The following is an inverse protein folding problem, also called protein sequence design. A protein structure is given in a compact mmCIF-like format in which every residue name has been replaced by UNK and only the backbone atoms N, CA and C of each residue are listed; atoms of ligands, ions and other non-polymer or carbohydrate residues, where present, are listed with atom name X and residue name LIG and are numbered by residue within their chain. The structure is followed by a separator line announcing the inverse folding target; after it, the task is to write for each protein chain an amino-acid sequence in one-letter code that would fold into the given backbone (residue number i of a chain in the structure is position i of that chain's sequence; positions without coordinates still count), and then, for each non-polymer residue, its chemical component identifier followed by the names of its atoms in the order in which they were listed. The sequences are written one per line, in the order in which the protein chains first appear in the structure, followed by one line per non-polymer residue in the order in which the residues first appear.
data_IF_240007655288
#
_entry.id   IF_240007655288
#
_cell.length_a   1.000
_cell.length_b   1.000
_cell.length_c   1.000
_cell.angle_alpha   90.00
_cell.angle_beta   90.00
_cell.angle_gamma   90.00
#
_symmetry.space_group_name_H-M   'P 1'
#
loop_
_entity.id
_entity.type
_entity.pdbx_description
1 polymer ?
#
# COMPACT_ATOMS: atom_id res chain seq x y z
N UNK A 1 -26.68 -6.83 -6.13
CA UNK A 1 -26.06 -7.57 -5.33
C UNK A 1 -26.82 -9.43 -5.34
N UNK A 2 -26.46 -9.79 -6.76
CA UNK A 2 -27.04 -11.32 -7.35
C UNK A 2 -26.79 -12.35 -6.77
N UNK A 3 -27.15 -13.33 -5.75
CA UNK A 3 -26.42 -14.74 -5.03
C UNK A 3 -26.38 -15.48 -6.69
N UNK A 4 -26.40 -15.33 -7.82
CA UNK A 4 -26.08 -15.89 -9.06
C UNK A 4 -24.72 -15.52 -9.47
N UNK A 5 -24.30 -14.56 -9.03
CA UNK A 5 -23.21 -13.52 -9.45
C UNK A 5 -22.31 -14.27 -7.89
N UNK A 6 -22.28 -14.40 -6.92
CA UNK A 6 -20.91 -15.19 -5.94
C UNK A 6 -21.10 -16.51 -6.56
N UNK A 7 -22.36 -17.16 -7.06
CA UNK A 7 -21.88 -18.48 -7.42
C UNK A 7 -21.26 -18.94 -8.42
N UNK A 8 -21.56 -18.18 -9.72
CA UNK A 8 -20.55 -18.03 -10.52
C UNK A 8 -19.42 -17.21 -10.04
N UNK A 9 -18.85 -16.86 -9.39
CA UNK A 9 -17.58 -16.59 -9.07
C UNK A 9 -16.73 -18.12 -8.22
N UNK A 10 -17.46 -18.23 -7.42
CA UNK A 10 -16.85 -19.42 -6.52
C UNK A 10 -16.73 -20.54 -7.87
N UNK A 11 -17.87 -20.82 -8.53
CA UNK A 11 -17.12 -21.96 -9.80
C UNK A 11 -16.25 -21.49 -10.49
N UNK A 12 -15.79 -20.35 -10.78
CA UNK A 12 -15.09 -19.70 -11.46
C UNK A 12 -13.38 -19.94 -11.22
N UNK A 13 -13.71 -19.08 -9.65
CA UNK A 13 -12.22 -19.10 -8.78
C UNK A 13 -11.45 -20.64 -7.92
N UNK A 14 -13.18 -21.49 -7.76
CA UNK A 14 -12.50 -22.11 -6.51
C UNK A 14 -13.14 -22.27 -5.01
N UNK A 15 -13.83 -23.10 -4.66
CA UNK A 15 -14.07 -23.12 -2.99
C UNK A 15 -13.07 -22.39 -2.22
N UNK A 16 -11.82 -22.66 -2.39
CA UNK A 16 -10.64 -22.23 -1.58
C UNK A 16 -10.21 -21.03 -1.64
N UNK A 17 -10.04 -20.21 -2.39
CA UNK A 17 -9.96 -19.10 -2.86
C UNK A 17 -10.87 -17.68 -2.38
N UNK A 18 -12.63 -18.69 -2.45
CA UNK A 18 -14.37 -18.48 -2.04
C UNK A 18 -13.71 -17.88 -0.41
N UNK A 19 -13.22 -19.13 0.08
CA UNK A 19 -13.25 -18.79 1.67
C UNK A 19 -11.99 -18.30 2.09
N UNK A 20 -10.86 -18.04 1.25
CA UNK A 20 -10.08 -16.61 1.73
C UNK A 20 -10.75 -15.49 1.52
N UNK A 21 -11.38 -14.91 0.17
CA UNK A 21 -11.95 -13.78 -0.06
C UNK A 21 -13.32 -13.50 1.30
N UNK A 22 -13.94 -14.46 1.69
CA UNK A 22 -14.61 -14.34 2.58
C UNK A 22 -14.49 -13.96 3.87
N UNK A 23 -13.18 -14.23 4.00
CA UNK A 23 -12.60 -14.14 5.36
C UNK A 23 -11.72 -12.80 5.35
N UNK A 24 -11.29 -12.29 4.34
CA UNK A 24 -10.41 -11.10 4.31
C UNK A 24 -11.08 -9.91 3.53
N UNK A 25 -11.80 -9.56 2.18
CA UNK A 25 -12.52 -9.01 1.35
C UNK A 25 -14.34 -8.77 2.09
N UNK A 26 -14.93 -10.21 2.67
CA UNK A 26 -15.95 -10.39 2.50
C UNK A 26 -17.00 -10.53 1.22
N UNK A 27 -16.14 -10.74 0.66
CA UNK A 27 -17.41 -10.69 -0.79
C UNK A 27 -16.42 -11.64 -1.71
N UNK A 28 -17.16 -12.34 -2.48
CA UNK A 28 -16.31 -13.10 -3.28
C UNK A 28 -16.14 -12.14 -4.75
N UNK A 29 -15.08 -12.47 -5.08
CA UNK A 29 -14.21 -11.80 -6.78
C UNK A 29 -13.78 -12.54 -7.31
N UNK A 30 -13.84 -12.59 -8.42
CA UNK A 30 -13.62 -12.78 -9.52
C UNK A 30 -12.85 -12.14 -10.96
N UNK A 31 -11.36 -12.22 -11.06
CA UNK A 31 -11.20 -11.30 -11.97
C UNK A 31 -9.61 -11.59 -12.51
N UNK A 32 -9.00 -11.00 -13.14
CA UNK A 32 -7.89 -11.35 -14.13
C UNK A 32 -7.03 -10.91 -13.27
N UNK A 33 -5.71 -11.20 -13.22
CA UNK A 33 -4.61 -10.97 -12.16
C UNK A 33 -3.59 -10.42 -13.12
N UNK A 34 -3.81 -8.96 -12.93
CA UNK A 34 -3.15 -7.56 -13.57
C UNK A 34 -1.38 -7.45 -12.98
N UNK A 35 -1.17 -7.92 -11.73
CA UNK A 35 0.48 -8.05 -11.48
C UNK A 35 0.46 -8.17 -10.06
N UNK A 36 1.87 -8.31 -9.49
CA UNK A 36 2.42 -8.56 -8.21
C UNK A 36 2.68 -7.18 -8.15
N UNK A 37 2.86 -6.54 -6.88
CA UNK A 37 3.92 -5.60 -6.43
C UNK A 37 4.84 -6.41 -5.73
N UNK A 38 6.07 -5.42 -5.11
CA UNK A 38 7.01 -5.93 -4.36
C UNK A 38 7.19 -6.56 -2.80
N UNK A 39 5.93 -6.09 -2.22
CA UNK A 39 5.25 -6.88 -0.90
C UNK A 39 4.31 -8.19 -1.54
N UNK A 40 4.28 -8.51 -2.94
CA UNK A 40 3.79 -9.95 -2.95
C UNK A 40 2.03 -9.49 -2.72
N UNK A 41 1.52 -8.43 -2.97
CA UNK A 41 0.10 -7.80 -2.51
C UNK A 41 -0.49 -8.16 -4.50
N UNK A 42 -1.32 -8.98 -4.48
CA UNK A 42 -1.87 -8.84 -6.02
C UNK A 42 -3.12 -8.07 -6.62
N UNK A 43 -2.95 -7.61 -7.70
CA UNK A 43 -3.57 -6.67 -8.29
C UNK A 43 -4.84 -7.16 -9.30
N UNK A 44 -6.16 -6.95 -9.32
CA UNK A 44 -7.03 -8.17 -10.08
C UNK A 44 -7.71 -7.12 -10.43
N UNK A 45 -7.81 -6.70 -12.05
CA UNK A 45 -9.40 -6.50 -12.63
C UNK A 45 -10.20 -7.02 -13.22
N UNK A 46 -11.57 -6.79 -13.16
CA UNK A 46 -12.86 -7.10 -13.67
C UNK A 46 -13.73 -6.30 -14.04
N UNK A 47 -14.05 -6.05 -15.28
CA UNK A 47 -14.90 -4.89 -16.05
C UNK A 47 -16.51 -5.79 -16.05
N UNK A 48 -16.79 -6.61 -16.02
CA UNK A 48 -18.15 -7.45 -15.25
C UNK A 48 -18.33 -6.46 -14.27
N UNK A 49 -17.82 -6.19 -12.61
CA UNK A 49 -18.35 -4.87 -11.82
C UNK A 49 -18.55 -3.91 -11.90
N UNK A 50 -19.39 -3.49 -11.35
CA UNK A 50 -19.92 -1.95 -10.88
C UNK A 50 -18.37 -1.13 -11.05
N UNK A 51 -18.33 0.27 -11.73
CA UNK A 51 -17.82 0.58 -11.89
C UNK A 51 -17.08 1.23 -10.36
N UNK A 52 -15.79 1.36 -10.16
CA UNK A 52 -15.00 1.45 -9.02
C UNK A 52 -15.09 0.09 -8.20
N UNK A 53 -16.13 -0.80 -8.50
CA UNK A 53 -15.72 -2.42 -7.87
C UNK A 53 -14.87 -3.19 -8.55
N UNK A 54 -14.33 -2.74 -9.80
CA UNK A 54 -13.52 -3.38 -10.99
C UNK A 54 -12.19 -3.46 -10.71
N UNK A 55 -11.60 -2.56 -9.33
CA UNK A 55 -10.17 -2.92 -9.77
C UNK A 55 -10.46 -4.10 -7.71
N UNK A 56 -9.18 -4.17 -7.29
CA UNK A 56 -8.93 -4.51 -6.22
C UNK A 56 -7.70 -4.97 -5.70
N UNK A 57 -7.19 -5.61 -4.67
CA UNK A 57 -6.08 -5.93 -3.99
C UNK A 57 -6.46 -6.98 -3.16
N UNK A 58 -5.72 -8.00 -3.73
CA UNK A 58 -5.58 -9.58 -2.32
C UNK A 58 -4.04 -9.01 -1.74
N UNK A 59 -4.00 -8.81 -1.00
CA UNK A 59 -2.96 -8.38 0.67
C UNK A 59 -1.95 -9.70 0.52
N UNK A 60 -0.63 -9.70 0.61
CA UNK A 60 -0.07 -11.09 0.94
C UNK A 60 -0.39 -10.97 2.50
N UNK A 61 -0.03 -10.12 2.80
CA UNK A 61 -0.57 -10.11 4.92
C UNK A 61 -1.30 -10.78 4.81
N UNK A 62 -1.87 -11.85 5.82
CA UNK A 62 -3.23 -12.59 5.67
C UNK A 62 -3.80 -11.52 6.78
N UNK A 63 -3.05 -11.23 8.44
CA UNK A 63 -3.84 -10.91 9.25
C UNK A 63 -4.00 -9.12 9.36
N UNK A 64 -2.88 -8.80 9.26
CA UNK A 64 -2.41 -7.57 9.27
C UNK A 64 -2.02 -6.53 8.08
N UNK A 65 -3.07 -6.97 7.36
CA UNK A 65 -3.12 -5.95 6.03
C UNK A 65 -3.39 -4.25 6.13
N UNK A 66 -2.88 -3.34 5.85
CA UNK A 66 -3.10 -1.99 6.01
C UNK A 66 -3.02 -0.91 4.11
N UNK A 67 -4.08 -0.84 4.51
CA UNK A 67 -4.15 0.35 3.21
C UNK A 67 -2.95 1.10 2.76
N UNK A 68 -1.89 1.26 3.60
CA UNK A 68 -0.57 1.90 3.49
C UNK A 68 0.46 1.58 2.74
N UNK A 69 0.11 -0.42 2.67
CA UNK A 69 1.03 -1.21 1.84
C UNK A 69 0.90 -1.50 0.76
N UNK A 70 0.16 -0.53 0.14
CA UNK A 70 0.07 -0.62 -1.09
C UNK A 70 0.93 -0.01 -1.92
N UNK A 71 1.32 -0.24 -2.92
CA UNK A 71 2.68 0.79 -3.50
C UNK A 71 2.41 1.64 -4.35
N UNK A 72 3.21 3.26 -3.89
CA UNK A 72 2.33 4.50 -4.80
C UNK A 72 2.19 4.14 -5.91
N UNK A 73 2.42 3.24 -6.84
CA UNK A 73 2.49 3.15 -8.35
C UNK A 73 0.97 2.54 -8.48
N UNK A 74 1.16 1.24 -7.69
CA UNK A 74 -0.10 0.82 -7.68
C UNK A 74 -1.22 1.53 -7.15
N UNK A 75 -1.25 2.35 -6.23
CA UNK A 75 -2.16 3.20 -5.58
C UNK A 75 -3.11 3.83 -6.84
N UNK A 76 -1.95 4.24 -7.62
CA UNK A 76 -2.68 5.07 -8.75
C UNK A 76 -3.57 4.65 -9.61
N UNK A 77 -3.15 3.40 -9.72
CA UNK A 77 -3.93 1.98 -10.64
C UNK A 77 -5.14 2.20 -10.25
N UNK A 78 -5.15 1.79 -8.83
CA UNK A 78 -6.32 0.83 -7.98
C UNK A 78 -7.14 2.19 -7.82
N UNK A 79 -6.69 3.55 -7.39
CA UNK A 79 -7.96 4.68 -6.94
C UNK A 79 -8.29 5.25 -8.30
N UNK A 80 -8.17 4.70 -9.68
CA UNK A 80 -8.11 4.84 -10.62
C UNK A 80 -7.73 6.56 -11.50
N UNK A 81 -6.99 6.86 -10.80
CA UNK A 81 -5.68 7.69 -10.86
C UNK A 81 -5.32 7.88 -12.86
N UNK A 82 -4.77 6.94 -12.69
CA UNK A 82 -4.40 5.96 -13.98
C UNK A 82 -5.13 4.89 -14.50
N UNK A 83 -5.12 5.17 -15.88
CA UNK A 83 -5.69 3.77 -16.66
C UNK A 83 -5.04 2.81 -16.88
N UNK A 84 -3.37 3.25 -17.11
CA UNK A 84 -2.70 1.33 -17.47
C UNK A 84 -1.95 1.38 -16.12
N UNK A 85 -1.83 -0.20 -15.76
CA UNK A 85 -1.38 -0.49 -14.46
C UNK A 85 0.14 -0.27 -14.81
N UNK A 86 1.43 -0.04 -13.53
CA UNK A 86 2.87 0.54 -13.57
C UNK A 86 3.48 0.23 -14.49
N UNK A 87 3.11 -1.03 -14.67
CA UNK A 87 4.04 -2.17 -16.03
C UNK A 87 3.39 -1.68 -17.46
N UNK A 88 2.75 -1.04 -17.59
CA UNK A 88 2.20 -0.77 -18.72
C UNK A 88 2.03 0.83 -19.28
N UNK A 89 2.58 1.78 -18.30
CA UNK A 89 2.35 3.05 -18.28
C UNK A 89 4.06 3.63 -17.99
N UNK A 90 4.72 3.92 -19.34
CA UNK A 90 6.12 4.24 -20.07
C UNK A 90 5.99 5.50 -18.98
N UNK A 91 5.04 6.69 -18.47
CA UNK A 91 5.36 7.45 -17.61
C UNK A 91 5.52 7.40 -16.30
N UNK A 92 5.07 6.45 -15.97
CA UNK A 92 5.41 5.84 -14.50
C UNK A 92 6.63 5.31 -14.43
N UNK A 93 7.20 4.54 -15.68
CA UNK A 93 8.24 4.03 -15.55
C UNK A 93 9.91 4.36 -15.94
N UNK A 94 9.08 5.70 -16.36
CA UNK A 94 10.38 6.76 -16.44
C UNK A 94 10.92 7.31 -14.95
N UNK A 95 9.88 7.24 -14.23
CA UNK A 95 9.76 8.41 -12.93
C UNK A 95 10.74 7.70 -11.82
N UNK A 96 11.63 6.59 -12.30
CA UNK A 96 13.00 6.69 -11.45
C UNK A 96 13.77 7.77 -10.92
N UNK A 97 14.31 7.98 -9.61
CA UNK A 97 15.07 9.31 -9.90
C UNK A 97 15.68 8.28 -8.82
N UNK A 98 17.09 9.15 -8.93
CA UNK A 98 18.18 8.82 -7.87
C UNK A 98 18.10 9.22 -6.46
N UNK A 99 16.80 9.35 -5.56
CA UNK A 99 16.79 10.04 -4.53
C UNK A 99 15.51 9.64 -3.77
N UNK A 100 14.85 8.68 -4.72
CA UNK A 100 13.85 7.87 -4.45
C UNK A 100 14.29 6.50 -3.75
N UNK A 101 13.41 6.84 -2.56
CA UNK A 101 13.86 5.49 -1.40
C UNK A 101 12.59 4.64 -1.76
N UNK A 102 12.89 3.49 -1.26
CA UNK A 102 11.82 2.39 -1.05
C UNK A 102 10.27 2.77 -0.77
N UNK A 103 8.92 2.47 -1.13
CA UNK A 103 8.49 2.78 -0.49
C UNK A 103 8.15 1.93 0.58
N UNK A 104 7.78 2.59 1.85
CA UNK A 104 7.39 1.74 3.27
C UNK A 104 6.00 1.97 3.85
N UNK A 105 5.49 1.42 4.44
CA UNK A 105 3.82 1.25 4.62
C UNK A 105 4.08 2.28 6.18
N UNK A 106 2.39 2.67 6.53
CA UNK A 106 2.82 3.38 7.89
C UNK A 106 3.18 3.06 8.84
N UNK A 107 3.91 3.43 9.87
CA UNK A 107 4.45 2.71 11.24
C UNK A 107 3.96 3.55 12.00
N UNK A 108 2.71 4.09 12.08
CA UNK A 108 1.87 4.60 13.39
C UNK A 108 1.94 4.00 14.18
N UNK A 109 1.88 4.61 15.43
CA UNK A 109 1.93 3.32 16.50
C UNK A 109 2.53 2.23 16.98
N UNK A 110 3.61 2.45 16.19
CA UNK A 110 4.67 1.63 16.56
C UNK A 110 6.17 2.19 16.62
N UNK A 111 7.58 1.19 16.58
CA UNK A 111 8.14 2.12 17.31
C UNK A 111 9.27 2.65 16.54
N UNK A 112 8.53 2.66 15.26
CA UNK A 112 9.16 3.40 14.02
C UNK A 112 8.54 4.85 13.98
N UNK A 113 7.57 4.59 14.39
CA UNK A 113 6.49 6.38 14.03
C UNK A 113 7.33 7.45 14.36
N UNK A 114 7.11 8.10 13.48
CA UNK A 114 7.70 9.80 13.12
C UNK A 114 7.45 10.73 14.40
N UNK A 115 8.99 10.83 15.02
CA UNK A 115 8.33 12.10 15.87
C UNK A 115 9.25 13.35 15.48
N UNK A 116 8.64 14.37 15.71
CA UNK A 116 9.13 15.76 15.47
C UNK A 116 10.33 16.33 15.76
N UNK A 117 11.01 16.77 16.07
CA UNK A 117 11.53 17.14 16.47
C UNK A 117 12.26 18.87 16.03
N UNK A 118 12.86 19.75 17.06
CA UNK A 118 13.15 20.83 16.47
C UNK A 118 14.79 20.91 15.45
N UNK A 119 14.76 21.32 14.09
CA UNK A 119 15.90 21.01 13.07
C UNK A 119 16.41 22.11 13.25
N UNK A 120 16.38 23.08 14.17
CA UNK A 120 17.32 23.96 14.87
C UNK A 120 18.15 23.80 15.77
N UNK A 121 19.55 24.72 15.67
CA UNK A 121 20.30 24.92 16.84
C UNK A 121 19.79 25.77 17.42
N UNK A 122 19.67 26.08 19.56
CA UNK A 122 19.49 27.25 19.77
C UNK A 122 20.47 28.40 19.53
N UNK A 123 19.59 29.72 19.09
CA UNK A 123 20.11 30.51 18.47
C UNK A 123 21.30 31.39 19.77
N UNK A 124 21.14 31.03 20.62
CA UNK A 124 22.04 31.69 21.90
C UNK A 124 22.86 30.42 22.57
N UNK A 125 24.20 30.75 22.50
CA UNK A 125 24.62 29.65 22.86
C UNK A 125 25.05 29.91 25.00
N UNK A 126 24.67 29.13 25.65
CA UNK A 126 25.14 29.56 27.00
C UNK A 126 26.49 29.27 27.51
N UNK A 127 27.11 30.14 28.45
CA UNK A 127 28.49 30.02 28.96
C UNK A 127 28.81 28.33 29.91
N UNK A 128 29.84 28.10 29.06
CA UNK A 128 30.01 26.78 29.75
C UNK A 128 30.87 27.07 31.04
N UNK A 129 30.43 26.61 32.25
CA UNK A 129 31.22 27.33 33.59
C UNK A 129 32.75 26.56 33.48
N UNK A 130 34.19 27.26 33.78
CA UNK A 130 35.51 26.74 34.03
C UNK A 130 35.74 27.33 34.96
N UNK A 131 35.76 26.00 36.26
CA UNK A 131 36.29 26.52 37.29
C UNK A 131 37.85 26.15 37.56
N UNK A 132 38.40 27.68 37.94
CA UNK A 132 39.63 27.66 38.00
C UNK A 132 40.13 28.09 40.15
N UNK A 133 41.12 27.11 40.39
CA UNK A 133 41.85 27.09 41.59
C UNK A 133 41.88 28.85 41.95
N UNK A 134 41.49 29.04 43.28
CA UNK A 134 42.44 30.40 43.75
C UNK A 134 43.85 30.02 44.07
N UNK A 135 44.34 31.24 43.79
CA UNK A 135 46.10 30.95 43.55
C UNK A 135 46.62 31.32 45.16
#
# INVERSE_FOLDING_TARGET
MSLARTINYIRREGLRKFWRDLNYIGDAKSGRLVGIDRNGNKYYENHDEFPLRHRWIDYAADNEFNASQVDPLWHSWLHHIRKDPPHEDKGIQKMTQAWMTTPRENITGTRGAFKTYNTTKPKISAWEPKVAPRA
#
